data_IF_195603847830
#
_entry.id   IF_195603847830
#
_cell.length_a   1.000
_cell.length_b   1.000
_cell.length_c   1.000
_cell.angle_alpha   90.00
_cell.angle_beta   90.00
_cell.angle_gamma   90.00
#
_symmetry.space_group_name_H-M   'P 1'
#
loop_
_entity.id
_entity.type
_entity.pdbx_description
1 polymer ?
#
# COMPACT_ATOMS: atom_id res chain seq x y z
N UNK A 1 -11.56 -3.17 2.68
CA UNK A 1 -10.75 -3.23 1.55
C UNK A 1 -9.90 -2.33 1.90
N UNK A 2 -9.75 -0.87 1.98
CA UNK A 2 -8.83 0.27 2.23
C UNK A 2 -8.31 0.02 3.10
N UNK A 3 -8.26 -0.30 4.42
CA UNK A 3 -7.19 -1.22 5.51
C UNK A 3 -6.53 -2.40 5.22
N UNK A 4 -7.14 -3.08 4.43
CA UNK A 4 -6.43 -4.36 4.53
C UNK A 4 -4.70 -4.05 4.00
N UNK A 5 -4.35 -3.84 3.41
CA UNK A 5 -2.89 -3.14 2.97
C UNK A 5 -1.88 -2.59 3.95
N UNK A 6 -3.02 -1.76 4.74
CA UNK A 6 -1.94 -1.16 5.67
C UNK A 6 -1.76 -2.15 7.14
N UNK A 7 -3.11 -2.79 7.32
CA UNK A 7 -2.41 -4.09 8.86
C UNK A 7 -1.86 -5.25 8.28
N UNK A 8 -1.68 -5.85 6.83
CA UNK A 8 -0.36 -6.34 6.20
C UNK A 8 1.25 -6.12 6.04
N UNK A 9 0.51 -4.62 6.31
CA UNK A 9 2.52 -4.01 6.07
C UNK A 9 2.74 -3.44 7.48
N UNK A 10 1.86 -3.33 8.68
CA UNK A 10 2.39 -3.84 10.22
C UNK A 10 2.72 -4.72 10.63
N UNK A 11 1.27 -5.97 9.92
CA UNK A 11 2.24 -7.39 11.02
C UNK A 11 3.49 -7.33 10.06
N UNK A 12 4.40 -7.19 8.77
CA UNK A 12 5.27 -7.32 8.13
C UNK A 12 6.51 -6.72 8.72
N UNK A 13 6.41 -5.79 9.32
CA UNK A 13 7.12 -4.57 9.85
C UNK A 13 7.10 -4.86 11.44
N UNK A 14 6.57 -5.72 12.27
CA UNK A 14 6.35 -6.79 13.32
C UNK A 14 7.98 -7.98 13.40
N UNK A 15 7.89 -8.31 11.87
CA UNK A 15 8.78 -9.48 11.85
C UNK A 15 10.27 -8.47 11.44
N UNK A 16 10.12 -7.95 10.40
CA UNK A 16 11.22 -7.00 10.05
C UNK A 16 11.74 -6.20 11.53
N UNK A 17 11.53 -5.69 11.87
CA UNK A 17 11.96 -5.17 13.29
C UNK A 17 12.38 -6.09 14.63
N UNK A 18 12.27 -7.27 13.87
CA UNK A 18 12.63 -8.43 14.70
C UNK A 18 14.03 -9.35 13.99
N UNK A 19 14.69 -8.67 12.99
CA UNK A 19 15.47 -8.81 12.34
C UNK A 19 15.17 -9.93 10.73
N UNK A 20 14.24 -10.12 10.53
CA UNK A 20 13.09 -11.26 9.91
C UNK A 20 13.20 -10.75 8.21
N UNK A 21 13.56 -11.10 7.74
CA UNK A 21 13.27 -10.97 6.28
C UNK A 21 11.82 -11.25 5.70
N UNK A 22 10.79 -10.39 5.22
CA UNK A 22 9.38 -10.59 4.76
C UNK A 22 9.14 -10.24 3.34
N UNK A 23 8.42 -11.15 3.09
CA UNK A 23 7.55 -10.91 1.72
C UNK A 23 6.05 -10.62 2.30
N UNK A 24 5.75 -9.39 1.18
CA UNK A 24 4.41 -8.98 1.21
C UNK A 24 3.61 -8.61 -0.16
N UNK A 25 2.79 -9.16 -0.75
CA UNK A 25 2.14 -9.30 -1.98
C UNK A 25 0.78 -8.83 -1.76
N UNK A 26 -0.02 -7.42 -2.42
CA UNK A 26 -0.71 -6.69 -2.11
C UNK A 26 -1.26 -7.44 -3.92
N UNK A 27 -2.40 -8.05 -3.54
CA UNK A 27 -3.66 -8.36 -4.62
C UNK A 27 -4.74 -7.92 -4.50
N UNK A 28 -5.02 -6.83 -5.36
CA UNK A 28 -4.58 -5.98 -5.77
C UNK A 28 -4.88 -4.70 -5.23
N UNK A 29 -4.07 -3.87 -5.73
CA UNK A 29 -3.59 -2.26 -5.21
C UNK A 29 -4.88 -1.49 -6.19
N UNK A 30 -5.48 -1.91 -7.58
CA UNK A 30 -6.22 -1.02 -8.24
C UNK A 30 -7.57 -1.33 -7.54
N UNK A 31 -8.11 -2.51 -6.94
CA UNK A 31 -9.38 -2.68 -6.19
C UNK A 31 -9.41 -2.00 -4.79
N UNK A 32 -7.69 -1.64 -3.44
CA UNK A 32 -7.82 -0.64 -3.58
C UNK A 32 -8.09 0.76 -3.30
N UNK A 33 -7.36 1.44 -4.53
CA UNK A 33 -7.99 2.14 -5.01
C UNK A 33 -8.81 2.90 -5.35
N UNK A 34 -9.55 1.71 -6.08
CA UNK A 34 -11.02 2.11 -6.19
C UNK A 34 -12.34 2.22 -4.66
N UNK A 35 -11.79 0.97 -4.12
CA UNK A 35 -12.32 1.68 -2.59
C UNK A 35 -12.32 2.64 -1.86
N UNK A 36 -10.94 3.28 -1.92
CA UNK A 36 -10.22 4.42 -1.23
C UNK A 36 -11.00 5.71 -2.16
N UNK A 37 -11.30 5.74 -3.29
CA UNK A 37 -12.26 6.62 -4.65
C UNK A 37 -13.87 6.76 -3.82
N UNK A 38 -14.10 5.49 -3.81
CA UNK A 38 -15.90 5.15 -2.86
C UNK A 38 -16.25 5.70 -1.91
N UNK A 39 -14.73 5.68 -0.66
CA UNK A 39 -15.23 6.79 0.42
C UNK A 39 -14.81 8.05 0.21
N UNK A 40 -14.17 8.33 -0.68
CA UNK A 40 -13.83 10.03 -0.79
C UNK A 40 -15.14 10.40 -1.45
N UNK A 41 -15.78 9.93 -2.54
CA UNK A 41 -17.07 10.36 -2.77
C UNK A 41 -18.19 10.74 -1.78
N UNK A 42 -18.02 9.58 -0.76
CA UNK A 42 -19.35 9.24 0.04
C UNK A 42 -19.18 10.30 1.12
N UNK A 43 -17.58 10.75 1.07
CA UNK A 43 -17.15 11.83 1.94
C UNK A 43 -17.43 13.58 1.69
N UNK A 44 -17.74 13.53 0.09
CA UNK A 44 -17.85 14.83 -0.55
C UNK A 44 -16.65 15.56 -0.96
N UNK A 45 -15.78 14.61 -0.66
CA UNK A 45 -14.48 15.39 -1.38
C UNK A 45 -14.18 15.50 -2.61
N UNK A 46 -13.36 16.81 -3.09
CA UNK A 46 -13.46 17.15 -4.60
C UNK A 46 -12.55 16.20 -5.15
N UNK A 47 -12.95 15.27 -6.56
CA UNK A 47 -13.00 14.30 -6.86
C UNK A 47 -11.66 14.96 -8.60
N UNK A 48 -11.06 13.97 -8.87
CA UNK A 48 -9.55 14.79 -9.56
C UNK A 48 -10.05 14.27 -10.90
N UNK A 49 -8.97 13.49 -11.57
CA UNK A 49 -9.00 12.28 -12.59
C UNK A 49 -9.43 11.10 -12.69
N UNK A 50 -10.36 10.81 -13.12
CA UNK A 50 -10.76 9.81 -13.21
C UNK A 50 -11.82 9.04 -11.91
N UNK A 51 -12.11 10.26 -11.45
CA UNK A 51 -13.23 10.20 -10.08
C UNK A 51 -12.31 9.77 -8.92
N UNK A 52 -10.76 9.81 -8.96
CA UNK A 52 -9.94 9.82 -7.70
C UNK A 52 -10.03 10.83 -6.97
N UNK A 53 -9.30 10.93 -6.16
CA UNK A 53 -9.08 12.04 -4.80
C UNK A 53 -7.70 12.34 -5.39
N UNK A 54 -7.24 13.62 -4.77
CA UNK A 54 -6.18 14.28 -5.40
C UNK A 54 -5.04 13.28 -4.54
N UNK A 55 -5.09 12.73 -3.22
CA UNK A 55 -4.18 12.03 -2.76
C UNK A 55 -4.39 10.94 -2.75
N UNK A 56 -5.13 10.22 -4.17
CA UNK A 56 -4.75 8.85 -4.41
C UNK A 56 -3.18 8.34 -4.47
N UNK A 57 -2.21 9.07 -4.75
CA UNK A 57 -0.62 9.15 -4.57
C UNK A 57 -0.28 8.51 -3.57
N UNK A 58 -0.81 9.42 -2.80
CA UNK A 58 -0.35 9.61 -0.98
C UNK A 58 -0.23 8.07 -0.58
N UNK A 59 -1.61 7.57 -1.12
CA UNK A 59 -2.65 6.55 -0.25
C UNK A 59 -1.15 4.78 -0.72
N UNK A 60 -0.37 5.12 -2.00
CA UNK A 60 -0.32 3.71 -2.13
C UNK A 60 1.83 4.12 -2.17
N UNK A 61 2.16 5.39 -1.87
CA UNK A 61 3.60 5.86 -1.80
C UNK A 61 3.69 5.75 -0.48
N UNK A 62 2.66 6.14 0.81
CA UNK A 62 3.24 6.20 2.15
C UNK A 62 3.31 4.62 2.36
N UNK A 63 2.24 3.37 1.38
CA UNK A 63 1.60 1.78 1.80
C UNK A 63 3.39 1.31 1.36
N UNK A 64 3.96 1.44 0.32
CA UNK A 64 4.99 1.27 -0.03
C UNK A 64 6.12 1.37 0.41
N UNK A 65 6.16 2.99 0.84
CA UNK A 65 7.90 2.89 1.16
C UNK A 65 8.04 2.87 3.00
N UNK A 66 7.14 2.14 3.55
CA UNK A 66 7.02 1.38 4.50
C UNK A 66 7.90 -0.11 4.62
N UNK A 67 7.93 -0.26 2.81
CA UNK A 67 9.03 -1.86 2.86
C UNK A 67 10.20 -1.21 2.45
N UNK A 68 11.10 -1.52 3.14
CA UNK A 68 12.38 -1.46 3.04
C UNK A 68 13.19 -2.00 3.47
N UNK A 69 14.85 -2.43 3.99
CA UNK A 69 15.39 -3.21 4.26
C UNK A 69 16.83 -1.79 5.30
N UNK A 70 16.42 -2.70 6.73
CA UNK A 70 16.72 -2.12 8.39
C UNK A 70 18.48 -2.11 8.18
N UNK A 71 19.31 -0.92 8.33
CA UNK A 71 20.25 -1.10 9.40
C UNK A 71 20.60 -1.92 10.05
N UNK A 72 21.73 -3.00 9.98
CA UNK A 72 22.31 -3.62 10.93
C UNK A 72 22.11 -3.06 12.67
N UNK A 73 21.94 -1.80 12.57
CA UNK A 73 21.41 -1.48 14.42
C UNK A 73 20.31 -1.23 14.33
N UNK A 74 19.57 -1.88 13.38
CA UNK A 74 18.19 -2.04 13.63
C UNK A 74 17.63 -3.54 13.68
N UNK A 75 18.20 -4.12 13.28
CA UNK A 75 18.78 -5.57 13.65
C UNK A 75 18.83 -5.98 12.21
N UNK A 76 18.55 -5.22 10.89
CA UNK A 76 18.89 -5.81 9.16
C UNK A 76 17.72 -6.15 8.81
N UNK A 77 16.57 -6.68 9.34
CA UNK A 77 15.19 -7.09 8.60
C UNK A 77 15.16 -6.48 7.88
N UNK A 78 14.49 -6.90 6.74
CA UNK A 78 13.50 -6.07 5.38
C UNK A 78 12.28 -6.99 5.04
N UNK A 79 11.68 -5.86 4.41
CA UNK A 79 9.85 -5.88 3.52
C UNK A 79 10.17 -5.55 2.33
N UNK A 80 10.10 -7.00 1.28
CA UNK A 80 10.03 -7.22 0.18
C UNK A 80 8.34 -6.77 -0.44
N UNK A 81 8.11 -5.63 -1.07
CA UNK A 81 6.36 -5.41 -1.32
C UNK A 81 6.41 -6.14 -3.20
N UNK A 82 5.30 -6.86 -3.07
CA UNK A 82 4.63 -7.35 -4.64
C UNK A 82 3.63 -6.73 -4.82
N UNK A 83 3.46 -5.45 -5.01
CA UNK A 83 2.12 -4.71 -5.36
C UNK A 83 1.69 -5.21 -6.55
N UNK A 84 0.33 -5.95 -6.64
CA UNK A 84 -0.16 -6.40 -7.96
C UNK A 84 -1.17 -5.37 -8.21
N UNK A 85 -1.27 -4.92 -9.86
CA UNK A 85 -2.18 -3.70 -10.30
C UNK A 85 -2.45 -4.29 -11.83
N UNK A 86 -3.95 -4.34 -11.81
CA UNK A 86 -4.67 -4.60 -12.91
C UNK A 86 -5.06 -3.40 -13.70
N UNK A 87 -4.71 -3.94 -15.07
CA UNK A 87 -4.44 -2.95 -15.60
C UNK A 87 -5.89 -3.60 -17.20
N UNK A 88 -6.35 -2.13 -17.80
CA UNK A 88 -7.86 -2.11 -18.81
C UNK A 88 -7.28 -2.20 -19.43
N UNK A 89 -7.59 -3.37 -20.30
CA UNK A 89 -7.18 -3.80 -21.80
C UNK A 89 -5.51 -2.90 -21.77
N UNK A 90 -5.07 -3.30 -21.10
CA UNK A 90 -3.64 -2.98 -21.44
C UNK A 90 -3.34 -1.61 -21.09
N UNK A 91 -3.92 -1.05 -20.47
CA UNK A 91 -4.05 0.23 -20.14
C UNK A 91 -3.97 0.86 -18.75
#
# INVERSE_FOLDING_TARGET
QYIAPYSGTALAEYFMYRGQDVLIVYDDLSKHAVAYRALSLLLERSPGREAYPGDVFYLHSRLLERSSKLSDALGGGSITALPIIETQAGD
#
